data_IF_015988206019
#
_entry.id   IF_015988206019
#
_cell.length_a   1.000
_cell.length_b   1.000
_cell.length_c   1.000
_cell.angle_alpha   90.00
_cell.angle_beta   90.00
_cell.angle_gamma   90.00
#
_symmetry.space_group_name_H-M   'P 1'
#
loop_
_entity.id
_entity.type
_entity.pdbx_description
1 polymer ?
#
# COMPACT_ATOMS: atom_id res chain seq x y z
N UNK A 1 -9.94 1.00 -64.19
CA UNK A 1 -8.48 0.67 -63.76
C UNK A 1 -8.33 1.50 -62.07
N UNK A 2 -8.45 2.83 -62.52
CA UNK A 2 -8.01 3.38 -61.41
C UNK A 2 -9.09 3.57 -60.40
N UNK A 3 -10.36 2.98 -60.39
CA UNK A 3 -11.11 2.92 -59.14
C UNK A 3 -10.55 1.68 -58.01
N UNK A 4 -9.89 0.94 -58.43
CA UNK A 4 -9.52 -0.29 -57.84
C UNK A 4 -7.95 0.11 -57.16
N UNK A 5 -7.55 0.74 -57.53
CA UNK A 5 -6.16 1.57 -57.12
C UNK A 5 -6.83 2.76 -55.92
N UNK A 6 -7.57 2.94 -56.21
CA UNK A 6 -8.08 4.17 -55.16
C UNK A 6 -8.52 3.68 -53.98
N UNK A 7 -9.62 2.29 -54.24
CA UNK A 7 -10.30 1.51 -53.26
C UNK A 7 -8.95 1.14 -52.10
N UNK A 8 -7.82 0.13 -52.93
CA UNK A 8 -6.78 -0.21 -52.24
C UNK A 8 -5.96 0.57 -51.78
N UNK A 9 -5.61 2.07 -52.04
CA UNK A 9 -5.07 2.47 -50.55
C UNK A 9 -5.63 3.04 -49.76
N UNK A 10 -7.23 3.34 -49.82
CA UNK A 10 -8.09 3.72 -49.07
C UNK A 10 -7.90 2.55 -47.94
N UNK A 11 -7.74 1.73 -48.16
CA UNK A 11 -8.18 -0.15 -47.11
C UNK A 11 -6.64 -0.15 -46.71
N UNK A 12 -5.81 0.25 -47.57
CA UNK A 12 -4.19 0.11 -47.03
C UNK A 12 -4.22 1.34 -46.04
N UNK A 13 -4.51 2.02 -46.15
CA UNK A 13 -4.70 3.66 -45.41
C UNK A 13 -5.37 3.05 -43.91
N UNK A 14 -7.22 2.92 -43.94
CA UNK A 14 -7.46 2.47 -43.58
C UNK A 14 -7.24 1.12 -42.03
N UNK A 15 -6.31 0.48 -43.01
CA UNK A 15 -5.74 -0.93 -42.11
C UNK A 15 -4.09 0.01 -41.61
N UNK A 16 -3.75 0.45 -41.83
CA UNK A 16 -2.62 1.51 -41.09
C UNK A 16 -2.76 2.33 -39.83
N UNK A 17 -4.21 2.67 -40.38
CA UNK A 17 -4.87 3.55 -39.13
C UNK A 17 -5.12 2.56 -37.64
N UNK A 18 -5.90 1.72 -38.29
CA UNK A 18 -6.40 0.32 -37.11
C UNK A 18 -5.42 -0.17 -36.42
N UNK A 19 -3.99 -0.41 -37.23
CA UNK A 19 -3.06 -1.11 -36.70
C UNK A 19 -2.36 -0.32 -35.44
N UNK A 20 -2.39 1.42 -35.59
CA UNK A 20 -2.00 2.17 -34.62
C UNK A 20 -2.58 2.19 -33.52
N UNK A 21 -4.02 2.39 -33.92
CA UNK A 21 -4.57 2.33 -32.93
C UNK A 21 -4.69 1.41 -31.65
N UNK A 22 -4.76 -0.04 -32.56
CA UNK A 22 -4.56 -1.57 -31.95
C UNK A 22 -2.88 -1.20 -30.96
N UNK A 23 -2.05 -0.62 -31.62
CA UNK A 23 -0.91 -0.45 -31.04
C UNK A 23 -1.08 0.31 -29.45
N UNK A 24 -1.59 1.40 -29.48
CA UNK A 24 -2.25 2.30 -28.48
C UNK A 24 -3.08 1.87 -27.39
N UNK A 25 -4.05 1.02 -28.03
CA UNK A 25 -4.79 0.32 -27.40
C UNK A 25 -4.24 -0.78 -26.26
N UNK A 26 -2.94 -1.58 -27.14
CA UNK A 26 -2.53 -2.42 -26.37
C UNK A 26 -1.54 -2.05 -25.24
N UNK A 27 -1.05 -0.73 -25.80
CA UNK A 27 -0.30 -0.25 -24.58
C UNK A 27 -0.95 0.04 -23.50
N UNK A 28 -2.08 0.92 -23.95
CA UNK A 28 -3.06 1.46 -22.36
C UNK A 28 -3.03 -0.03 -21.63
N UNK A 29 -3.73 -0.74 -22.23
CA UNK A 29 -4.46 -2.39 -22.02
C UNK A 29 -2.82 -2.88 -21.05
N UNK A 30 -1.48 -2.99 -20.68
CA UNK A 30 -0.39 -3.00 -20.54
C UNK A 30 -0.24 -2.10 -19.44
N UNK A 31 -0.53 -0.87 -19.27
CA UNK A 31 -0.47 0.19 -18.82
C UNK A 31 -1.47 0.10 -17.16
N UNK A 32 -2.68 -0.56 -17.89
CA UNK A 32 -3.53 -0.87 -16.68
C UNK A 32 -3.48 -2.24 -15.95
N UNK A 33 -2.83 -3.22 -16.85
CA UNK A 33 -2.33 -4.19 -16.16
C UNK A 33 -1.50 -4.02 -15.13
N UNK A 34 -0.53 -3.17 -15.19
CA UNK A 34 0.65 -3.01 -14.61
C UNK A 34 0.30 -1.96 -13.00
N UNK A 35 -0.62 -1.02 -13.62
CA UNK A 35 -1.45 -0.28 -12.40
C UNK A 35 -2.32 -1.05 -11.31
N UNK A 36 -2.64 -1.91 -12.23
CA UNK A 36 -3.75 -3.09 -11.23
C UNK A 36 -3.07 -4.16 -10.55
N UNK A 37 -1.75 -4.21 -10.72
CA UNK A 37 -0.87 -5.46 -10.38
C UNK A 37 -0.02 -4.87 -9.43
N UNK A 38 0.27 -3.39 -9.07
CA UNK A 38 1.34 -2.60 -8.62
C UNK A 38 -0.71 -2.42 -6.81
N UNK A 39 -1.99 -2.52 -7.18
CA UNK A 39 -2.67 -2.05 -6.05
C UNK A 39 -2.06 -3.27 -5.12
N UNK A 40 -2.04 -2.58 -4.01
CA UNK A 40 -2.54 -3.31 -2.40
C UNK A 40 -3.72 -4.55 -2.37
N UNK A 41 -3.68 -5.23 -2.18
CA UNK A 41 -5.09 -6.01 -1.69
C UNK A 41 -5.32 -5.94 -0.51
N UNK A 42 -4.33 -6.39 0.79
CA UNK A 42 -4.55 -6.31 1.76
C UNK A 42 -3.58 -6.01 3.25
N UNK A 43 -3.42 -5.17 3.79
CA UNK A 43 -2.25 -5.22 5.12
C UNK A 43 -2.76 -5.53 6.52
N UNK A 44 -1.99 -6.26 7.31
CA UNK A 44 -2.49 -7.29 8.45
C UNK A 44 -1.53 -6.81 9.25
N UNK A 45 -1.29 -6.60 10.15
CA UNK A 45 -0.75 -6.30 11.86
C UNK A 45 -1.19 -7.60 12.42
N UNK A 46 -0.02 -8.64 12.58
CA UNK A 46 0.36 -9.36 13.71
C UNK A 46 0.87 -8.81 14.87
N UNK A 47 0.41 -8.76 16.27
CA UNK A 47 0.84 -8.49 17.26
C UNK A 47 1.36 -10.27 18.16
N UNK A 48 3.05 -9.71 18.23
CA UNK A 48 3.41 -10.87 18.85
C UNK A 48 3.90 -10.63 20.52
N UNK A 49 3.22 -10.73 21.34
CA UNK A 49 3.13 -9.72 22.40
C UNK A 49 4.21 -10.08 23.16
N UNK A 50 5.34 -11.44 23.50
CA UNK A 50 6.51 -11.71 23.43
C UNK A 50 7.63 -11.02 22.21
N UNK A 51 7.52 -10.90 21.38
CA UNK A 51 8.70 -10.46 20.22
C UNK A 51 8.85 -9.00 19.84
N UNK A 52 7.31 -8.89 19.10
CA UNK A 52 7.19 -7.25 18.97
C UNK A 52 5.86 -7.73 17.85
N UNK A 53 5.85 -6.52 16.86
CA UNK A 53 5.15 -6.28 15.89
C UNK A 53 5.37 -6.77 14.52
N UNK A 54 4.74 -7.72 13.61
CA UNK A 54 4.63 -7.80 12.72
C UNK A 54 3.88 -7.14 11.17
N UNK A 55 4.47 -6.51 10.79
CA UNK A 55 3.36 -6.32 9.32
C UNK A 55 3.62 -7.14 8.09
N UNK A 56 2.41 -7.06 7.67
CA UNK A 56 2.58 -8.29 6.02
C UNK A 56 1.41 -7.62 5.57
N UNK A 57 2.28 -6.76 4.25
CA UNK A 57 1.38 -6.57 2.91
C UNK A 57 1.04 -7.82 1.76
N UNK A 58 0.04 -7.60 1.45
CA UNK A 58 -0.31 -8.50 0.52
C UNK A 58 -0.71 -7.72 -0.24
N UNK A 59 -0.13 -8.13 -1.96
CA UNK A 59 -0.15 -7.52 -3.11
C UNK A 59 -1.29 -8.37 -3.84
N UNK A 60 -2.21 -7.66 -5.07
CA UNK A 60 -3.56 -8.36 -5.88
C UNK A 60 -2.38 -9.33 -6.13
N UNK A 61 -0.79 -9.02 -6.11
CA UNK A 61 -0.44 -10.18 -6.85
C UNK A 61 0.28 -11.42 -6.29
N UNK A 62 -0.69 -11.88 -5.17
CA UNK A 62 0.28 -12.29 -4.20
C UNK A 62 1.43 -12.35 -3.75
N UNK A 63 2.04 -11.66 -3.76
CA UNK A 63 3.39 -11.23 -3.54
C UNK A 63 3.36 -10.34 -2.34
N UNK A 64 3.90 -11.04 -0.91
CA UNK A 64 3.52 -10.73 0.50
C UNK A 64 4.99 -9.96 0.83
N UNK A 65 5.07 -8.91 1.47
CA UNK A 65 6.02 -7.99 1.84
C UNK A 65 5.90 -8.62 3.97
N UNK A 66 6.46 -8.84 4.35
CA UNK A 66 6.52 -8.70 5.96
C UNK A 66 7.80 -8.03 6.58
N UNK A 67 7.55 -7.09 6.99
CA UNK A 67 8.28 -6.06 8.17
C UNK A 67 7.89 -6.69 9.38
N UNK A 68 9.14 -6.89 10.30
CA UNK A 68 9.08 -7.50 11.66
C UNK A 68 9.52 -6.00 12.41
N UNK A 69 9.03 -5.69 13.36
CA UNK A 69 9.36 -4.30 14.39
C UNK A 69 10.06 -5.04 15.69
N UNK A 70 11.05 -5.36 16.38
CA UNK A 70 11.68 -5.54 17.67
C UNK A 70 10.42 -5.16 18.93
N UNK A 71 10.16 -5.56 19.88
CA UNK A 71 9.53 -4.97 20.97
C UNK A 71 10.73 -3.98 21.70
N UNK A 72 11.84 -4.17 21.73
CA UNK A 72 13.13 -3.34 22.11
C UNK A 72 13.00 -2.03 21.66
N UNK A 73 12.39 -2.02 20.24
CA UNK A 73 12.65 -0.95 19.66
C UNK A 73 11.34 -0.02 19.75
N UNK A 74 10.15 -0.35 20.19
CA UNK A 74 9.32 0.13 20.32
C UNK A 74 9.46 0.89 21.44
N UNK A 75 8.56 2.26 21.43
CA UNK A 75 8.49 3.09 22.68
C UNK A 75 6.77 2.98 23.13
N UNK A 76 6.19 3.59 21.43
CA UNK A 76 5.02 3.29 22.15
C UNK A 76 3.85 3.22 20.46
N UNK A 77 2.72 2.60 20.53
CA UNK A 77 2.02 2.82 19.57
C UNK A 77 0.79 4.18 19.92
N UNK A 78 0.73 4.91 18.80
CA UNK A 78 -0.25 5.59 18.64
C UNK A 78 -0.80 5.85 17.32
N UNK A 79 -2.01 6.15 17.30
CA UNK A 79 -3.11 7.04 16.33
C UNK A 79 -3.01 8.44 16.49
N UNK A 80 -2.05 8.92 15.56
CA UNK A 80 -1.86 10.09 14.52
C UNK A 80 -2.73 10.78 14.07
N UNK A 81 -2.99 12.25 13.62
CA UNK A 81 -3.70 12.87 12.31
C UNK A 81 -3.18 13.17 11.99
N UNK A 82 -2.78 13.21 10.68
CA UNK A 82 -2.32 13.85 9.26
C UNK A 82 -3.10 14.48 8.57
N UNK A 83 -2.72 15.79 8.39
CA UNK A 83 -3.58 16.94 7.93
C UNK A 83 -2.89 16.40 6.07
N UNK A 84 -3.80 15.89 5.21
CA UNK A 84 -2.86 15.37 3.66
C UNK A 84 -4.21 16.29 2.94
N UNK A 85 -3.65 17.47 2.03
CA UNK A 85 -4.06 18.30 1.50
C UNK A 85 -5.01 18.97 2.15
N UNK A 86 -6.10 19.37 2.01
CA UNK A 86 -7.55 19.46 2.76
C UNK A 86 -8.35 18.72 3.83
N UNK A 87 -7.69 17.58 3.74
CA UNK A 87 -8.56 16.56 4.78
C UNK A 87 -7.85 16.41 5.81
N UNK A 88 -8.45 15.61 6.48
CA UNK A 88 -7.92 15.08 8.19
C UNK A 88 -7.49 13.82 7.53
N UNK A 89 -6.76 13.06 8.15
CA UNK A 89 -6.41 11.44 7.80
C UNK A 89 -5.98 10.78 9.13
N UNK A 90 -6.57 9.76 9.68
CA UNK A 90 -5.63 9.47 11.03
C UNK A 90 -5.22 7.70 10.46
N UNK A 91 -4.08 7.49 11.22
CA UNK A 91 -3.45 6.85 10.74
C UNK A 91 -2.91 5.91 12.24
N UNK A 92 -2.12 4.80 12.28
CA UNK A 92 -1.88 4.01 13.07
C UNK A 92 -0.26 4.06 13.08
N UNK A 93 0.57 4.51 13.93
CA UNK A 93 1.95 4.88 14.17
C UNK A 93 2.80 4.27 15.29
N UNK A 94 3.87 3.61 15.09
CA UNK A 94 4.43 2.74 15.57
C UNK A 94 6.06 4.08 16.72
N UNK A 95 5.81 4.50 17.49
CA UNK A 95 7.30 5.41 17.66
C UNK A 95 8.26 3.90 18.08
N UNK A 96 9.38 4.44 17.35
CA UNK A 96 10.77 3.90 17.66
C UNK A 96 11.30 4.77 18.11
N UNK A 97 12.06 3.64 19.51
CA UNK A 97 13.16 4.16 20.45
C UNK A 97 14.45 4.57 19.77
N UNK A 98 15.20 5.34 20.29
CA UNK A 98 16.64 5.56 20.06
C UNK A 98 17.48 4.37 20.60
N UNK A 99 18.46 3.83 19.73
CA UNK A 99 19.82 3.31 20.17
C UNK A 99 20.46 3.75 21.12
N UNK A 100 20.44 5.30 20.62
CA UNK A 100 21.82 5.66 21.70
C UNK A 100 20.69 6.35 23.25
N UNK A 101 19.88 6.76 23.12
CA UNK A 101 19.09 7.06 23.85
C UNK A 101 17.98 6.70 24.27
N UNK A 102 17.75 5.99 25.14
CA UNK A 102 15.96 5.14 25.37
C UNK A 102 15.09 6.15 25.87
N UNK A 103 14.94 7.30 26.31
CA UNK A 103 14.09 8.05 26.39
C UNK A 103 13.94 9.14 25.11
N UNK A 104 14.53 8.93 24.16
CA UNK A 104 14.55 9.63 22.95
C UNK A 104 13.48 8.71 22.03
N UNK A 105 12.17 9.56 21.15
CA UNK A 105 11.90 9.01 19.81
C UNK A 105 12.68 9.19 18.40
N UNK A 106 13.34 8.61 18.02
CA UNK A 106 13.88 9.14 16.97
C UNK A 106 13.20 8.31 15.72
N UNK A 107 11.77 7.85 15.38
CA UNK A 107 11.35 7.64 14.42
C UNK A 107 10.04 7.44 14.71
N UNK A 108 9.21 7.91 13.61
CA UNK A 108 7.84 7.58 13.43
C UNK A 108 7.69 6.92 12.50
N UNK A 109 7.29 5.14 12.70
CA UNK A 109 7.00 4.37 11.33
C UNK A 109 5.31 4.39 11.38
N UNK A 110 4.40 4.44 10.16
CA UNK A 110 2.88 4.27 9.82
C UNK A 110 3.07 2.89 9.30
N UNK A 111 2.26 2.00 10.06
CA UNK A 111 1.52 0.84 10.41
C UNK A 111 1.20 0.49 8.89
N UNK A 112 0.19 1.43 8.91
CA UNK A 112 -0.63 0.84 7.06
C UNK A 112 -0.71 2.29 6.38
N UNK A 113 -0.11 1.78 5.41
CA UNK A 113 0.69 2.64 4.22
C UNK A 113 -0.02 2.30 2.86
N UNK A 114 -0.94 1.90 3.05
CA UNK A 114 -1.81 1.95 1.65
C UNK A 114 -2.96 1.28 2.46
N UNK A 115 -3.61 1.39 3.06
CA UNK A 115 -5.03 1.06 2.94
C UNK A 115 -5.72 1.99 4.17
N UNK A 116 -5.22 2.72 4.97
CA UNK A 116 -5.40 3.67 5.54
C UNK A 116 -6.64 3.79 5.84
N UNK A 117 -7.24 2.70 7.06
CA UNK A 117 -8.45 2.11 7.50
C UNK A 117 -8.80 3.96 8.64
N UNK A 118 -10.67 3.30 8.36
CA UNK A 118 -11.22 4.06 8.99
C UNK A 118 -11.04 4.48 10.60
N UNK A 119 -10.92 5.64 11.65
CA UNK A 119 -11.00 5.84 12.69
C UNK A 119 -11.44 4.79 13.39
N UNK A 120 -12.94 4.24 13.62
CA UNK A 120 -13.20 3.21 14.38
C UNK A 120 -13.13 2.06 14.47
N UNK A 121 -12.05 1.44 12.84
CA UNK A 121 -10.53 0.53 12.53
C UNK A 121 -9.56 0.68 13.72
N UNK A 122 -9.01 1.89 13.59
CA UNK A 122 -7.98 1.61 13.97
C UNK A 122 -8.27 1.63 15.54
N UNK A 123 -9.22 2.41 16.02
CA UNK A 123 -9.46 2.18 17.66
C UNK A 123 -9.12 0.86 17.67
N UNK A 124 -10.30 -0.51 17.23
CA UNK A 124 -10.25 -1.89 17.65
C UNK A 124 -9.05 -2.14 17.58
N UNK A 125 -8.26 -1.88 16.42
CA UNK A 125 -6.61 -2.51 16.74
C UNK A 125 -5.84 -1.75 17.30
N UNK A 126 -5.99 -0.55 17.91
CA UNK A 126 -5.10 -0.30 19.00
C UNK A 126 -5.41 -0.80 20.25
N UNK A 127 -6.75 -0.64 20.68
CA UNK A 127 -7.28 -1.67 21.84
C UNK A 127 -6.49 -3.10 21.82
N UNK A 128 -6.66 -3.91 20.55
CA UNK A 128 -6.18 -4.96 20.67
C UNK A 128 -4.89 -5.54 21.00
N UNK A 129 -3.85 -4.73 20.43
CA UNK A 129 -2.29 -3.99 20.77
C UNK A 129 -2.59 -4.07 22.05
N UNK A 130 -2.91 -3.05 22.55
CA UNK A 130 -3.19 -3.00 23.97
C UNK A 130 -2.85 -3.67 25.36
N UNK A 131 -4.30 -4.68 24.58
CA UNK A 131 -4.80 -5.71 25.28
C UNK A 131 -3.33 -6.84 25.38
N UNK A 132 -2.81 -6.93 24.00
CA UNK A 132 -1.82 -7.98 23.56
C UNK A 132 -0.64 -7.38 24.82
N UNK A 133 -0.24 -6.02 24.69
CA UNK A 133 1.46 -6.19 25.38
C UNK A 133 0.72 -5.73 27.02
N UNK A 134 -0.27 -5.30 27.52
CA UNK A 134 -1.10 -5.47 28.87
C UNK A 134 -0.97 -6.89 29.42
N UNK A 135 -0.98 -7.83 28.38
CA UNK A 135 -1.39 -9.37 29.25
C UNK A 135 0.19 -9.94 28.91
N UNK A 136 0.96 -9.56 28.37
CA UNK A 136 2.71 -9.80 29.34
C UNK A 136 2.86 -9.95 30.48
N UNK A 137 2.64 -8.59 30.91
CA UNK A 137 3.15 -8.20 32.21
C UNK A 137 2.34 -8.72 33.50
N UNK A 138 1.18 -9.64 33.28
CA UNK A 138 0.71 -10.44 34.37
C UNK A 138 1.09 -12.27 34.04
#
# INVERSE_FOLDING_TARGET
>A
MAIFSSLAFYCEFYNTNANFLGMFLFFLCILLILKLHVKVKQESLLVIASLGLQLTTTFVTGRKESQFILNQNIYDVVINEGIFMHRIIFYLAVLLRDIKDPLKISSIAPLFQHTFPRLNCLEKMYNGIQNSFQNNHS
#
